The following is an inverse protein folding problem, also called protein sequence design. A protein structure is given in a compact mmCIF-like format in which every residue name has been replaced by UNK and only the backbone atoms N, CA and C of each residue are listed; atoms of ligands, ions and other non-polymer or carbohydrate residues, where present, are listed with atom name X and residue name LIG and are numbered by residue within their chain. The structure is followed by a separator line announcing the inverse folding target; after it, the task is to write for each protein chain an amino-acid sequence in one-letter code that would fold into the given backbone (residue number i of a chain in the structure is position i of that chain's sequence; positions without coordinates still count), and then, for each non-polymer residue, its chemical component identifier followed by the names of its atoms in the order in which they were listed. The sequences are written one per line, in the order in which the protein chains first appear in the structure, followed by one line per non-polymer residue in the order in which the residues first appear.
data_IF_926838521524
#
_entry.id   IF_926838521524
#
_cell.length_a   1.000
_cell.length_b   1.000
_cell.length_c   1.000
_cell.angle_alpha   90.00
_cell.angle_beta   90.00
_cell.angle_gamma   90.00
#
_symmetry.space_group_name_H-M   'P 1'
#
loop_
_entity.id
_entity.type
_entity.pdbx_description
1 polymer ?
#
# COMPACT_ATOMS: atom_id res chain seq x y z
N UNK A 1 35.45 -27.73 -10.86
CA UNK A 1 34.21 -28.01 -10.04
C UNK A 1 33.20 -26.91 -9.88
N UNK A 2 32.03 -27.49 -10.68
CA UNK A 2 30.81 -26.87 -11.04
C UNK A 2 30.03 -26.90 -9.77
N UNK A 3 30.30 -25.41 -9.48
CA UNK A 3 29.41 -24.71 -7.94
C UNK A 3 27.69 -25.02 -8.97
N UNK A 4 27.04 -25.58 -8.25
CA UNK A 4 25.76 -25.45 -8.67
C UNK A 4 25.18 -23.95 -8.54
N UNK A 5 24.91 -23.42 -9.81
CA UNK A 5 23.74 -21.70 -9.73
C UNK A 5 23.13 -21.86 -8.31
N UNK A 6 23.76 -20.64 -7.98
CA UNK A 6 23.00 -20.28 -6.60
C UNK A 6 21.45 -19.57 -7.30
N UNK A 7 20.95 -20.27 -6.44
CA UNK A 7 19.40 -19.70 -6.32
C UNK A 7 19.29 -18.72 -6.61
N UNK A 8 18.60 -18.05 -7.33
CA UNK A 8 18.20 -16.48 -7.70
C UNK A 8 16.51 -16.06 -7.60
N UNK A 9 16.01 -15.47 -6.84
CA UNK A 9 14.54 -15.16 -6.96
C UNK A 9 14.15 -14.58 -8.69
N UNK A 10 13.09 -15.16 -8.96
CA UNK A 10 12.23 -14.85 -10.04
C UNK A 10 10.95 -15.20 -9.80
N UNK A 11 10.20 -14.09 -9.45
CA UNK A 11 8.91 -14.31 -10.10
C UNK A 11 7.85 -14.90 -10.99
N UNK A 12 8.37 -14.70 -12.31
CA UNK A 12 7.79 -14.96 -13.51
C UNK A 12 8.32 -16.30 -13.25
N UNK A 13 8.73 -17.19 -12.83
CA UNK A 13 9.01 -18.55 -12.76
C UNK A 13 7.31 -19.46 -12.41
N UNK A 14 6.71 -20.41 -13.54
CA UNK A 14 5.63 -20.99 -13.88
C UNK A 14 5.36 -21.66 -12.13
N UNK A 15 4.40 -21.56 -11.57
CA UNK A 15 3.90 -21.81 -10.60
C UNK A 15 4.14 -20.99 -9.03
N UNK A 16 4.94 -19.77 -9.57
CA UNK A 16 5.13 -18.91 -8.28
C UNK A 16 4.16 -18.29 -7.62
N UNK A 17 3.07 -17.70 -8.00
CA UNK A 17 1.92 -17.48 -7.74
C UNK A 17 0.96 -17.99 -7.20
N UNK A 18 1.15 -19.35 -7.53
CA UNK A 18 0.33 -20.53 -6.75
C UNK A 18 1.02 -20.75 -5.30
N UNK A 19 2.04 -21.24 -5.20
CA UNK A 19 3.08 -21.56 -3.94
C UNK A 19 4.24 -20.87 -4.09
N UNK A 20 4.28 -19.50 -3.61
CA UNK A 20 5.99 -18.55 -3.81
C UNK A 20 6.73 -19.15 -2.55
N UNK A 21 5.95 -19.79 -1.24
CA UNK A 21 6.50 -20.21 -0.65
C UNK A 21 7.64 -20.99 -0.15
N UNK A 22 7.67 -22.16 -1.32
CA UNK A 22 9.04 -22.88 -2.02
C UNK A 22 10.10 -22.03 -2.21
N UNK A 23 9.96 -21.66 -3.32
CA UNK A 23 10.92 -20.65 -3.65
C UNK A 23 11.83 -19.79 -3.27
N UNK A 24 10.89 -19.17 -1.81
CA UNK A 24 11.45 -18.16 -1.08
C UNK A 24 12.25 -18.72 0.29
N UNK A 25 11.33 -19.93 0.55
CA UNK A 25 12.32 -20.90 1.47
C UNK A 25 13.83 -21.12 0.80
N UNK A 26 13.93 -21.60 -0.46
CA UNK A 26 15.39 -21.72 -0.95
C UNK A 26 16.19 -20.62 -1.00
N UNK A 27 15.16 -19.61 -1.64
CA UNK A 27 16.40 -18.07 -1.80
C UNK A 27 16.95 -17.92 -0.11
N UNK A 28 15.92 -17.98 0.97
CA UNK A 28 16.59 -17.90 1.91
C UNK A 28 17.60 -18.57 2.72
N UNK A 29 17.21 -19.87 2.56
CA UNK A 29 18.40 -20.78 2.98
C UNK A 29 19.52 -20.76 2.36
N UNK A 30 19.55 -20.76 0.92
CA UNK A 30 20.39 -20.79 0.00
C UNK A 30 21.52 -19.77 -0.40
N UNK A 31 20.55 -18.81 -0.93
CA UNK A 31 21.21 -17.73 -0.95
C UNK A 31 20.22 -16.73 -0.73
N UNK A 32 20.62 -16.30 0.55
CA UNK A 32 19.96 -15.34 1.59
C UNK A 32 19.45 -13.57 0.88
N UNK A 33 21.07 -13.10 0.18
CA UNK A 33 21.54 -12.04 -0.34
C UNK A 33 21.79 -12.02 -1.26
N UNK A 34 20.99 -11.88 -2.44
CA UNK A 34 20.79 -11.86 -4.12
C UNK A 34 21.22 -10.53 -4.53
N UNK A 35 22.12 -10.14 -5.49
CA UNK A 35 21.76 -8.81 -6.53
C UNK A 35 21.50 -9.23 -8.06
N UNK A 36 19.87 -8.62 -7.69
CA UNK A 36 19.15 -9.11 -8.87
C UNK A 36 19.65 -8.09 -9.93
N UNK A 37 19.04 -8.86 -11.13
CA UNK A 37 18.98 -8.31 -12.27
C UNK A 37 19.33 -6.95 -12.97
N UNK A 38 18.57 -6.12 -11.81
CA UNK A 38 18.48 -4.13 -12.22
C UNK A 38 19.64 -4.24 -11.42
N UNK A 39 21.00 -4.80 -10.53
CA UNK A 39 21.41 -4.26 -9.50
C UNK A 39 20.69 -3.98 -8.31
N UNK A 40 19.57 -4.04 -8.09
CA UNK A 40 19.15 -4.27 -6.27
C UNK A 40 19.42 -5.21 -5.87
N UNK A 41 19.61 -4.77 -4.82
CA UNK A 41 19.32 -6.31 -3.62
C UNK A 41 18.54 -6.58 -3.39
N UNK A 42 18.78 -8.05 -2.54
CA UNK A 42 17.08 -8.45 -1.57
C UNK A 42 17.69 -9.66 -1.22
N UNK A 43 17.01 -9.28 0.13
CA UNK A 43 17.40 -10.16 1.61
C UNK A 43 16.28 -10.74 1.62
N UNK A 44 16.66 -11.74 2.23
CA UNK A 44 15.51 -13.25 2.44
C UNK A 44 15.35 -13.21 3.92
N UNK A 45 15.96 -13.02 4.78
CA UNK A 45 16.11 -14.06 6.27
C UNK A 45 15.81 -12.13 7.04
N UNK A 46 14.62 -13.22 7.66
CA UNK A 46 14.02 -11.65 8.89
C UNK A 46 15.32 -11.04 9.40
N UNK A 47 16.26 -11.23 10.24
CA UNK A 47 17.06 -10.72 10.81
C UNK A 47 17.66 -9.60 10.14
N UNK A 48 18.14 -9.58 8.39
CA UNK A 48 18.51 -8.74 7.81
C UNK A 48 17.27 -8.19 7.32
N UNK A 49 16.17 -7.90 6.76
CA UNK A 49 15.02 -7.38 6.97
C UNK A 49 15.18 -6.22 7.86
N UNK A 50 14.94 -7.43 9.40
CA UNK A 50 14.68 -6.41 10.21
C UNK A 50 15.75 -5.13 10.89
N UNK A 51 16.99 -5.20 10.75
CA UNK A 51 17.91 -4.30 10.77
C UNK A 51 18.25 -3.26 10.09
N UNK A 52 17.82 -3.65 8.42
CA UNK A 52 17.90 -2.46 7.89
C UNK A 52 16.52 -1.81 7.89
N UNK A 53 15.63 -2.44 8.03
CA UNK A 53 14.17 -1.26 8.38
C UNK A 53 14.19 -0.50 9.81
N UNK A 54 15.29 -1.02 10.62
CA UNK A 54 15.28 0.08 11.60
C UNK A 54 16.14 0.83 11.65
N UNK A 55 17.33 0.52 10.37
CA UNK A 55 18.68 1.21 10.28
C UNK A 55 18.48 2.81 9.93
N UNK A 56 19.16 3.79 10.81
CA UNK A 56 19.15 4.98 10.64
C UNK A 56 19.54 5.78 9.13
N UNK A 57 20.49 4.96 8.71
CA UNK A 57 21.07 4.86 6.93
C UNK A 57 19.89 4.60 6.34
N UNK A 58 18.99 3.62 6.43
CA UNK A 58 18.02 3.25 5.09
C UNK A 58 16.95 4.59 4.98
N UNK A 59 16.93 4.60 3.97
CA UNK A 59 15.75 5.54 3.03
C UNK A 59 15.31 4.87 2.08
N UNK A 60 13.96 5.54 1.84
CA UNK A 60 13.23 4.93 1.04
C UNK A 60 13.47 6.06 -0.23
N UNK A 61 12.89 5.51 -1.23
CA UNK A 61 12.86 6.58 -3.04
C UNK A 61 12.10 7.59 -2.72
N UNK A 62 12.85 8.54 -3.40
CA UNK A 62 11.83 9.95 -3.88
C UNK A 62 10.80 9.92 -5.32
N UNK A 63 9.92 9.00 -5.31
CA UNK A 63 9.15 9.05 -6.16
C UNK A 63 8.68 10.21 -7.18
N UNK A 64 8.14 11.55 -6.72
CA UNK A 64 7.75 12.20 -6.90
C UNK A 64 9.07 12.93 -7.80
N UNK A 65 10.22 12.66 -7.38
CA UNK A 65 11.68 13.76 -7.80
C UNK A 65 11.85 12.41 -9.01
N UNK A 66 11.84 11.30 -9.18
CA UNK A 66 11.52 10.57 -10.33
C UNK A 66 10.53 10.58 -11.13
N UNK A 67 8.95 10.67 -11.38
CA UNK A 67 8.16 11.50 -11.82
C UNK A 67 8.89 12.59 -12.27
N UNK A 68 9.41 13.97 -11.93
CA UNK A 68 9.68 15.20 -12.22
C UNK A 68 10.48 15.17 -13.16
N UNK A 69 11.72 14.49 -13.23
CA UNK A 69 12.22 13.98 -14.66
C UNK A 69 11.98 13.58 -15.64
N UNK A 70 10.99 12.78 -15.58
CA UNK A 70 10.11 11.74 -16.48
C UNK A 70 9.07 12.29 -17.44
N UNK A 71 8.63 13.08 -16.06
CA UNK A 71 6.90 13.67 -16.97
C UNK A 71 7.56 14.21 -18.12
N UNK A 72 8.50 15.51 -18.33
CA UNK A 72 8.60 16.33 -20.08
C UNK A 72 9.23 15.16 -21.06
N UNK A 73 9.63 13.77 -20.85
CA UNK A 73 9.45 12.62 -21.72
C UNK A 73 7.96 12.29 -22.14
N UNK A 74 7.50 11.73 -20.72
CA UNK A 74 6.27 11.09 -20.75
C UNK A 74 5.03 12.24 -21.62
N UNK A 75 4.78 13.34 -21.35
CA UNK A 75 3.61 14.70 -21.57
C UNK A 75 4.83 15.45 -23.03
N UNK A 76 5.54 14.69 -23.95
CA UNK A 76 6.16 15.79 -24.88
C UNK A 76 5.17 16.47 -25.39
N UNK A 77 4.22 15.34 -26.20
CA UNK A 77 2.85 15.69 -27.29
C UNK A 77 1.74 16.42 -26.55
N UNK A 78 1.24 17.06 -25.44
CA UNK A 78 0.41 17.44 -24.95
C UNK A 78 0.31 16.58 -23.23
N UNK A 79 -0.76 17.15 -23.13
CA UNK A 79 -1.69 16.38 -21.65
C UNK A 79 -0.94 17.60 -20.29
N UNK A 80 -1.50 17.39 -19.19
CA UNK A 80 -1.55 18.41 -18.13
C UNK A 80 -0.46 17.31 -16.77
N UNK A 81 0.61 17.26 -16.79
CA UNK A 81 1.38 16.42 -15.65
C UNK A 81 1.37 16.59 -14.50
N UNK A 82 0.80 15.53 -14.00
CA UNK A 82 0.29 15.39 -12.40
C UNK A 82 1.37 14.39 -11.33
N UNK A 83 2.16 13.40 -12.34
CA UNK A 83 2.69 12.65 -11.74
C UNK A 83 3.33 12.24 -10.22
N UNK A 84 4.26 13.92 -10.62
CA UNK A 84 5.19 14.29 -9.52
C UNK A 84 4.82 14.96 -8.88
N UNK A 85 3.34 15.69 -8.39
CA UNK A 85 2.49 16.20 -7.93
C UNK A 85 1.76 16.03 -7.37
N UNK A 86 1.00 14.55 -8.02
CA UNK A 86 0.48 13.90 -7.10
C UNK A 86 1.01 12.48 -6.62
N UNK A 87 2.18 12.56 -6.19
CA UNK A 87 2.86 11.44 -5.42
C UNK A 87 3.85 12.27 -4.35
N UNK A 88 3.39 13.73 -4.28
CA UNK A 88 4.34 14.61 -3.73
C UNK A 88 4.45 14.48 -1.89
N UNK A 89 3.57 14.01 -1.60
CA UNK A 89 3.07 13.95 -0.21
C UNK A 89 3.00 12.40 0.44
N UNK A 90 3.14 11.66 -0.70
CA UNK A 90 3.12 10.07 -0.36
C UNK A 90 3.56 9.47 1.03
N UNK A 91 3.49 9.65 2.08
CA UNK A 91 4.04 9.37 3.67
C UNK A 91 5.56 8.14 3.24
N UNK A 92 5.18 7.36 2.73
CA UNK A 92 5.87 5.82 2.03
C UNK A 92 7.21 6.81 1.35
N UNK A 93 7.59 7.57 0.83
CA UNK A 93 8.09 7.88 -0.37
C UNK A 93 9.57 9.11 0.44
N UNK A 94 8.55 9.41 1.69
CA UNK A 94 9.35 10.84 2.44
C UNK A 94 10.60 10.22 2.87
N UNK A 95 11.41 11.01 3.27
CA UNK A 95 12.52 11.01 4.58
C UNK A 95 12.63 12.44 5.57
N UNK A 96 13.23 11.75 6.58
CA UNK A 96 12.96 12.74 7.58
C UNK A 96 12.14 13.54 8.38
N UNK A 97 12.61 14.91 8.34
CA UNK A 97 11.63 15.61 9.07
C UNK A 97 10.15 15.84 8.05
N UNK A 98 9.72 15.78 6.59
CA UNK A 98 8.92 16.01 5.79
C UNK A 98 7.95 14.84 6.34
N UNK A 99 8.47 13.25 6.24
CA UNK A 99 7.56 12.56 6.80
C UNK A 99 7.24 12.28 7.63
N UNK A 100 8.16 12.94 9.20
CA UNK A 100 7.59 12.58 10.26
C UNK A 100 5.93 13.76 10.39
N UNK A 101 6.14 15.18 9.76
CA UNK A 101 4.74 15.61 9.88
C UNK A 101 3.81 15.39 9.16
N UNK A 102 3.67 14.62 8.18
CA UNK A 102 3.07 14.56 7.24
C UNK A 102 2.18 13.09 7.85
N UNK A 103 3.15 12.04 8.16
CA UNK A 103 2.62 10.60 9.26
C UNK A 103 2.24 11.33 10.29
N UNK A 104 2.08 12.46 11.01
CA UNK A 104 1.74 12.96 12.19
C UNK A 104 0.33 13.65 12.20
N UNK A 105 0.18 14.27 11.13
CA UNK A 105 -1.00 14.48 11.07
C UNK A 105 -1.98 13.71 10.37
N UNK A 106 -1.57 12.68 9.22
CA UNK A 106 -1.98 11.67 8.67
C UNK A 106 -2.88 10.83 9.81
N UNK A 107 -1.67 10.49 10.66
CA UNK A 107 -2.23 9.64 11.98
C UNK A 107 -3.60 10.06 12.69
N UNK A 108 -3.20 11.59 13.12
CA UNK A 108 -3.65 12.43 13.94
C UNK A 108 -5.56 12.32 13.36
N UNK A 109 -5.51 12.55 11.91
CA UNK A 109 -7.03 12.72 11.21
C UNK A 109 -7.31 11.40 11.06
N UNK A 110 -6.53 10.44 11.17
CA UNK A 110 -7.23 8.95 10.92
C UNK A 110 -8.25 8.28 12.30
N UNK A 111 -7.50 9.23 13.36
CA UNK A 111 -8.00 8.87 14.87
C UNK A 111 -9.34 9.69 15.33
N UNK A 112 -9.92 10.62 14.36
CA UNK A 112 -10.90 11.49 14.18
C UNK A 112 -12.00 11.16 14.15
N UNK A 113 -11.82 9.87 13.78
CA UNK A 113 -13.07 8.81 13.17
C UNK A 113 -13.65 7.90 13.75
N UNK A 114 -14.87 7.82 13.91
CA UNK A 114 -15.54 6.36 14.84
C UNK A 114 -15.35 5.57 14.06
N UNK A 115 -14.65 4.56 14.29
CA UNK A 115 -14.17 3.40 13.49
C UNK A 115 -14.82 2.36 13.25
N UNK A 116 -15.61 2.31 14.97
CA UNK A 116 -16.23 0.99 15.05
C UNK A 116 -17.69 1.18 14.64
N UNK A 117 -18.22 2.25 14.37
CA UNK A 117 -19.52 2.51 14.06
C UNK A 117 -19.16 2.19 12.05
N UNK A 118 -18.52 2.92 11.82
CA UNK A 118 -17.98 2.70 10.18
C UNK A 118 -18.24 1.77 10.02
N UNK A 119 -17.10 0.53 10.72
CA UNK A 119 -17.10 -0.50 10.33
C UNK A 119 -18.14 -1.48 10.42
N UNK A 120 -19.10 -1.31 11.76
CA UNK A 120 -20.30 -2.06 11.43
C UNK A 120 -21.26 -1.43 10.68
N UNK A 121 -21.93 -0.27 10.44
CA UNK A 121 -22.49 -0.21 9.18
C UNK A 121 -22.36 -0.35 7.72
N UNK A 122 -20.54 -0.76 7.70
CA UNK A 122 -19.91 -1.37 6.65
C UNK A 122 -20.41 -2.30 6.47
N UNK A 123 -20.31 -3.27 7.29
CA UNK A 123 -20.63 -5.01 7.56
C UNK A 123 -22.10 -5.05 7.44
N UNK A 124 -23.07 -3.97 7.80
CA UNK A 124 -24.77 -3.98 8.07
C UNK A 124 -24.69 -3.90 6.43
N UNK A 125 -24.44 -2.81 5.62
CA UNK A 125 -24.72 -2.84 4.23
C UNK A 125 -24.20 -3.91 2.94
N UNK A 126 -22.69 -4.67 3.30
CA UNK A 126 -22.07 -5.55 2.71
C UNK A 126 -22.88 -6.93 2.86
N UNK A 127 -23.58 -6.88 4.16
CA UNK A 127 -24.02 -7.90 4.01
C UNK A 127 -25.49 -7.78 3.47
N UNK A 128 -26.37 -6.67 3.31
CA UNK A 128 -27.45 -6.37 2.68
C UNK A 128 -27.22 -6.61 1.01
N UNK A 129 -26.26 -6.57 0.72
CA UNK A 129 -25.93 -6.80 -0.73
C UNK A 129 -25.82 -7.67 -0.77
N UNK A 130 -25.21 -9.00 -0.12
CA UNK A 130 -25.29 -10.55 -0.76
C UNK A 130 -26.50 -11.16 0.28
N UNK A 131 -27.39 -10.72 0.49
CA UNK A 131 -28.49 -11.68 1.62
C UNK A 131 -29.02 -13.02 0.84
N UNK A 132 -29.01 -12.34 -0.35
CA UNK A 132 -30.05 -13.27 -1.20
C UNK A 132 -29.28 -14.42 -2.18
N UNK A 133 -27.97 -14.37 -1.86
CA UNK A 133 -26.96 -15.07 -2.54
C UNK A 133 -26.65 -16.40 -1.61
N UNK A 134 -26.81 -17.51 -2.17
CA UNK A 134 -26.30 -18.70 -1.51
C UNK A 134 -24.74 -19.33 -1.65
N UNK A 135 -24.56 -18.48 -2.43
CA UNK A 135 -22.86 -18.78 -3.34
C UNK A 135 -22.41 -17.43 -3.42
N UNK A 136 -21.18 -17.11 -3.36
CA UNK A 136 -20.65 -15.76 -3.60
C UNK A 136 -19.10 -15.53 -3.80
N UNK A 137 -18.45 -15.21 -4.45
CA UNK A 137 -17.44 -14.55 -4.66
C UNK A 137 -16.86 -13.95 -3.23
N UNK A 138 -15.88 -14.16 -2.64
CA UNK A 138 -15.19 -14.15 -1.09
C UNK A 138 -14.56 -12.75 -1.07
N UNK A 139 -13.52 -12.72 -2.59
CA UNK A 139 -12.82 -11.52 -2.83
C UNK A 139 -13.78 -10.36 -3.10
N UNK A 140 -14.99 -10.56 -3.62
CA UNK A 140 -15.95 -9.57 -3.96
C UNK A 140 -16.58 -8.88 -2.83
N UNK A 141 -16.53 -9.55 -2.09
CA UNK A 141 -17.37 -9.52 -0.85
C UNK A 141 -16.76 -8.45 -0.15
N UNK A 142 -15.65 -8.85 0.40
CA UNK A 142 -14.31 -7.93 0.56
C UNK A 142 -13.79 -7.08 0.06
N UNK A 143 -13.86 -6.84 -1.26
CA UNK A 143 -13.75 -5.78 -1.26
C UNK A 143 -15.04 -4.89 -1.64
N UNK A 144 -16.17 -5.33 -1.26
CA UNK A 144 -17.42 -4.04 -1.58
C UNK A 144 -17.68 -4.23 0.54
N UNK A 145 -16.97 -4.74 1.19
CA UNK A 145 -17.07 -4.29 2.35
C UNK A 145 -15.93 -2.85 2.92
N UNK A 146 -14.35 -3.03 2.14
CA UNK A 146 -13.43 -2.41 2.02
C UNK A 146 -13.91 -1.00 1.20
N UNK A 147 -15.09 -1.07 0.04
CA UNK A 147 -15.20 0.08 -0.39
C UNK A 147 -16.65 1.15 0.35
N UNK A 148 -17.03 -0.09 0.95
CA UNK A 148 -17.76 0.86 2.51
C UNK A 148 -17.55 1.59 3.11
N UNK A 149 -16.25 0.99 3.63
CA UNK A 149 -15.32 2.04 4.53
C UNK A 149 -14.70 2.99 3.84
N UNK A 150 -14.18 2.50 3.21
CA UNK A 150 -13.60 3.65 2.03
C UNK A 150 -14.40 5.20 1.92
N UNK A 151 -15.31 4.57 1.37
CA UNK A 151 -16.49 5.59 1.07
C UNK A 151 -17.06 6.64 2.03
N UNK A 152 -17.25 6.25 3.36
CA UNK A 152 -17.60 6.99 5.01
C UNK A 152 -16.24 7.34 5.31
N UNK A 153 -14.78 6.93 5.15
CA UNK A 153 -13.82 7.44 5.42
C UNK A 153 -13.38 8.55 4.91
N UNK A 154 -13.32 8.53 3.55
CA UNK A 154 -13.07 9.66 2.77
C UNK A 154 -14.86 10.92 2.07
N UNK A 155 -15.44 10.45 2.81
CA UNK A 155 -16.55 11.29 2.15
C UNK A 155 -17.22 11.53 0.76
N UNK A 156 -16.87 9.78 -0.20
CA UNK A 156 -17.16 9.96 -1.39
C UNK A 156 -18.77 10.73 -1.45
N UNK A 157 -18.95 10.86 -2.13
CA UNK A 157 -20.12 11.11 -3.19
C UNK A 157 -20.82 9.78 -3.51
N UNK A 158 -22.46 9.57 -3.51
CA UNK A 158 -23.18 8.19 -3.97
C UNK A 158 -22.91 7.96 -5.32
N UNK A 159 -22.92 8.79 -6.32
CA UNK A 159 -22.00 8.97 -7.64
C UNK A 159 -20.94 8.30 -8.58
N UNK A 160 -20.36 8.02 -7.02
CA UNK A 160 -18.82 7.42 -7.46
C UNK A 160 -19.14 5.85 -7.24
N UNK A 161 -19.36 4.82 -8.14
CA UNK A 161 -19.26 3.95 -7.80
C UNK A 161 -18.29 2.64 -7.31
N UNK A 162 -18.26 1.84 -7.12
CA UNK A 162 -17.24 0.66 -6.61
C UNK A 162 -16.45 0.57 -7.65
N UNK A 163 -16.31 0.00 -8.60
CA UNK A 163 -15.58 -0.34 -9.89
C UNK A 163 -14.86 1.19 -10.01
N UNK A 164 -15.36 2.74 -10.30
CA UNK A 164 -14.75 3.69 -10.37
C UNK A 164 -13.36 3.89 -9.09
N UNK A 165 -14.00 3.90 -7.95
CA UNK A 165 -12.71 3.72 -6.78
C UNK A 165 -11.81 2.73 -6.91
N UNK A 166 -12.40 0.99 -6.94
CA UNK A 166 -11.35 0.22 -7.42
C UNK A 166 -10.63 0.52 -8.61
N UNK A 167 -11.09 0.85 -9.61
CA UNK A 167 -9.78 1.18 -10.93
C UNK A 167 -9.12 2.42 -10.58
N UNK A 168 -9.30 3.31 -9.92
CA UNK A 168 -8.86 4.56 -9.64
C UNK A 168 -7.60 3.96 -8.77
N UNK A 169 -8.17 3.20 -7.71
CA UNK A 169 -7.01 2.61 -6.41
C UNK A 169 -5.98 1.93 -7.26
N UNK A 170 -6.01 1.25 -8.17
CA UNK A 170 -5.82 0.14 -8.83
C UNK A 170 -4.41 1.11 -9.93
N UNK A 171 -4.91 2.01 -10.58
CA UNK A 171 -4.19 2.67 -11.63
C UNK A 171 -3.33 3.53 -11.03
N UNK A 172 -3.88 4.47 -9.53
CA UNK A 172 -2.82 5.03 -8.66
C UNK A 172 -2.04 4.13 -8.29
N UNK A 173 -2.08 2.79 -7.74
CA UNK A 173 -0.77 1.96 -7.61
C UNK A 173 -0.08 1.43 -8.38
N UNK A 174 0.04 1.47 -9.61
CA UNK A 174 0.29 1.29 -11.03
C UNK A 174 1.53 2.30 -10.95
N UNK A 175 1.59 3.26 -10.10
CA UNK A 175 2.55 4.52 -10.33
C UNK A 175 3.70 4.08 -9.99
N UNK A 176 4.06 3.00 -9.33
CA UNK A 176 5.05 2.72 -8.24
C UNK A 176 5.48 1.46 -9.13
N UNK A 177 4.59 0.67 -9.91
CA UNK A 177 5.67 -0.46 -10.96
C UNK A 177 6.94 0.15 -11.51
N UNK A 178 7.65 -1.08 -11.52
CA UNK A 178 8.80 -0.93 -12.24
C UNK A 178 8.65 -1.31 -13.95
N UNK A 179 9.23 -0.65 -14.76
CA UNK A 179 9.13 -0.58 -16.23
C UNK A 179 7.78 -0.61 -17.06
N UNK A 180 7.16 0.28 -16.11
CA UNK A 180 5.82 1.09 -16.65
C UNK A 180 6.09 1.66 -18.25
N UNK A 181 5.26 1.31 -19.83
CA UNK A 181 5.43 1.73 -20.50
C UNK A 181 4.63 3.24 -20.37
N UNK A 182 5.02 4.26 -21.20
CA UNK A 182 5.21 5.90 -21.61
C UNK A 182 3.45 5.56 -21.22
N UNK A 183 2.32 4.90 -22.17
CA UNK A 183 0.73 4.97 -22.82
C UNK A 183 0.87 5.41 -21.28
N UNK A 184 0.89 4.00 -20.64
CA UNK A 184 0.03 3.74 -18.88
C UNK A 184 0.56 4.78 -17.99
N UNK A 185 1.90 5.15 -17.94
CA UNK A 185 2.26 6.71 -17.14
C UNK A 185 1.27 7.71 -17.55
N UNK A 186 0.64 8.30 -18.69
CA UNK A 186 -0.11 8.78 -19.32
C UNK A 186 -1.90 8.88 -18.99
N UNK A 187 -2.16 7.13 -19.00
CA UNK A 187 -3.32 6.84 -18.12
C UNK A 187 -3.17 6.99 -16.93
N UNK A 188 -1.94 6.53 -16.22
CA UNK A 188 -2.41 6.71 -14.59
C UNK A 188 -2.49 8.59 -14.01
N UNK A 189 -1.84 9.02 -15.03
CA UNK A 189 -1.68 10.54 -14.77
C UNK A 189 -3.80 10.74 -15.20
N UNK A 190 -4.18 10.41 -15.95
CA UNK A 190 -5.58 11.28 -16.11
C UNK A 190 -6.18 10.66 -14.57
N UNK A 191 -6.02 9.37 -14.21
CA UNK A 191 -6.76 8.79 -12.75
C UNK A 191 -6.12 9.74 -11.97
N UNK A 192 -4.95 10.30 -11.74
CA UNK A 192 -4.36 11.25 -11.19
C UNK A 192 -5.70 12.33 -11.00
N UNK A 193 -5.95 12.74 -11.71
CA UNK A 193 -6.38 14.00 -12.37
C UNK A 193 -8.30 14.14 -11.99
N UNK A 194 -8.90 13.07 -12.48
CA UNK A 194 -9.61 12.65 -12.07
C UNK A 194 -10.13 12.59 -10.32
N UNK A 195 -9.00 12.13 -9.74
CA UNK A 195 -8.97 12.33 -8.57
C UNK A 195 -9.44 13.77 -8.04
N UNK A 196 -8.47 14.51 -8.65
CA UNK A 196 -8.01 15.95 -7.81
C UNK A 196 -9.61 16.29 -8.04
N UNK A 197 -10.41 16.61 -9.20
CA UNK A 197 -11.83 16.91 -9.49
C UNK A 197 -12.35 16.41 -8.29
N UNK A 198 -12.66 15.22 -7.84
CA UNK A 198 -13.42 14.38 -7.26
C UNK A 198 -12.78 14.77 -5.43
N UNK A 199 -11.63 15.39 -5.05
CA UNK A 199 -11.21 15.11 -3.95
C UNK A 199 -11.20 17.39 -3.57
N UNK A 200 -11.16 18.01 -4.79
CA UNK A 200 -11.13 19.23 -4.82
C UNK A 200 -12.60 19.53 -4.33
N UNK A 201 -13.72 18.85 -4.97
CA UNK A 201 -15.02 19.02 -4.72
C UNK A 201 -15.44 18.54 -3.21
N UNK A 202 -14.65 17.89 -2.57
CA UNK A 202 -14.89 17.54 -1.10
C UNK A 202 -14.49 18.97 0.00
N UNK A 203 -16.09 18.93 0.41
CA UNK A 203 -15.89 20.23 1.28
C UNK A 203 -14.82 20.30 2.00
N UNK A 204 -13.74 21.24 1.90
CA UNK A 204 -12.46 21.87 2.71
C UNK A 204 -12.99 22.32 4.59
N UNK A 205 -13.81 23.24 4.35
CA UNK A 205 -14.53 23.26 5.61
C UNK A 205 -15.94 23.55 5.78
N UNK A 206 -17.19 22.71 4.68
CA UNK A 206 -18.47 22.78 5.11
C UNK A 206 -18.36 21.34 6.16
N UNK A 207 -18.03 20.41 6.46
CA UNK A 207 -17.65 19.45 7.30
C UNK A 207 -16.34 19.49 7.71
N UNK A 208 -16.01 20.00 9.21
CA UNK A 208 -15.22 19.50 9.89
C UNK A 208 -14.49 18.42 10.00
N UNK A 209 -15.66 17.13 10.32
CA UNK A 209 -15.27 15.99 10.43
C UNK A 209 -14.46 15.42 9.19
N UNK A 210 -14.52 15.59 7.87
CA UNK A 210 -13.73 15.06 6.68
C UNK A 210 -12.82 15.00 6.98
N UNK A 211 -11.70 13.41 6.51
CA UNK A 211 -10.45 13.45 6.22
C UNK A 211 -9.43 14.58 5.67
N UNK A 212 -10.10 15.22 4.54
CA UNK A 212 -9.68 16.26 4.05
C UNK A 212 -9.34 17.79 5.25
N UNK A 213 -10.58 17.94 5.62
CA UNK A 213 -10.60 19.43 6.58
C UNK A 213 -9.66 18.83 7.48
N UNK A 214 -9.85 17.27 8.03
CA UNK A 214 -8.84 17.19 9.36
C UNK A 214 -7.13 16.98 8.93
N UNK A 215 -7.08 17.09 8.03
CA UNK A 215 -5.74 16.97 7.56
C UNK A 215 -5.16 18.36 7.12
N UNK A 216 -5.80 19.32 7.00
CA UNK A 216 -5.82 21.22 6.61
C UNK A 216 -5.71 21.32 8.15
N UNK A 217 -6.41 20.82 9.05
CA UNK A 217 -7.06 22.00 10.44
C UNK A 217 -5.73 21.26 11.68
N UNK A 218 -5.22 19.85 11.31
CA UNK A 218 -4.26 19.13 12.00
C UNK A 218 -2.94 19.54 11.82
N UNK A 219 -2.73 19.95 10.53
CA UNK A 219 -1.53 20.60 9.59
C UNK A 219 -1.00 21.68 10.18
N UNK A 220 -2.20 22.73 9.92
CA UNK A 220 -1.90 23.88 10.75
C UNK A 220 -1.72 24.18 12.35
N UNK A 221 -2.34 23.23 12.95
CA UNK A 221 -1.96 22.82 14.45
C UNK A 221 -0.81 22.45 14.61
N UNK A 222 -0.17 22.07 13.64
CA UNK A 222 1.27 20.88 13.56
C UNK A 222 2.13 22.11 12.65
N UNK A 223 1.78 23.25 12.43
CA UNK A 223 2.89 23.64 11.94
C UNK A 223 3.21 23.49 10.74
N UNK A 224 2.38 22.96 10.24
CA UNK A 224 2.32 22.76 8.70
C UNK A 224 1.52 23.55 8.03
N UNK A 225 1.76 24.34 6.63
CA UNK A 225 0.60 24.28 5.99
C UNK A 225 0.17 23.95 4.78
N UNK A 226 -0.07 22.60 4.20
CA UNK A 226 -0.52 22.08 3.13
C UNK A 226 -1.49 23.30 2.46
N UNK A 227 -0.70 22.87 1.18
CA UNK A 227 -1.24 23.20 0.04
C UNK A 227 -2.46 22.30 -0.45
N UNK A 228 -3.32 23.21 -1.08
CA UNK A 228 -4.15 22.12 -1.68
C UNK A 228 -3.83 20.97 -2.55
N UNK A 229 -2.89 21.20 -3.70
CA UNK A 229 -1.93 20.06 -4.00
C UNK A 229 -1.29 18.61 -2.66
N UNK A 230 -0.91 19.91 -2.20
CA UNK A 230 -0.66 18.78 -0.68
C UNK A 230 -1.51 17.89 -0.41
N UNK A 231 -2.67 18.53 0.04
CA UNK A 231 -3.84 17.50 0.52
C UNK A 231 -4.52 16.62 -0.69
N UNK A 232 -4.14 16.56 -1.63
CA UNK A 232 -4.67 16.30 -2.87
C UNK A 232 -3.64 14.95 -3.13
N UNK A 233 -2.50 15.03 -3.14
CA UNK A 233 -1.68 14.22 -2.66
C UNK A 233 -1.49 13.28 -1.55
N UNK A 234 -1.91 13.77 -0.38
CA UNK A 234 -2.42 12.87 0.84
C UNK A 234 -3.68 12.04 0.89
N UNK A 235 -4.52 12.72 -0.17
CA UNK A 235 -5.78 11.74 0.12
C UNK A 235 -5.93 10.91 -0.86
N UNK A 236 -5.43 10.91 -2.78
CA UNK A 236 -4.52 10.25 -3.05
C UNK A 236 -4.11 8.79 -2.89
N UNK A 237 -2.87 8.74 -2.19
CA UNK A 237 -2.44 8.07 -1.62
C UNK A 237 -3.38 7.43 -0.06
N UNK A 238 -3.51 7.80 0.15
CA UNK A 238 -4.63 7.14 1.40
C UNK A 238 -5.69 6.22 0.81
N UNK A 239 -6.08 6.59 -0.03
CA UNK A 239 -7.35 5.94 -0.99
C UNK A 239 -6.68 4.77 -1.71
N UNK A 240 -5.32 5.31 -2.18
CA UNK A 240 -4.71 3.85 -2.57
C UNK A 240 -4.88 2.66 -1.66
N UNK A 241 -3.73 3.04 -1.16
CA UNK A 241 -3.39 2.75 0.21
C UNK A 241 -4.49 1.38 1.07
N UNK A 242 -5.73 2.36 1.18
CA UNK A 242 -6.37 1.47 2.05
C UNK A 242 -7.27 0.70 1.14
N UNK A 243 -7.06 0.35 -0.10
CA UNK A 243 -8.33 -0.13 -0.56
C UNK A 243 -7.71 -1.90 -1.19
N UNK A 244 -6.65 -1.72 -2.02
CA UNK A 244 -6.27 -3.29 -2.27
C UNK A 244 -5.61 -3.80 -1.23
N UNK A 245 -4.68 -3.50 -0.65
CA UNK A 245 -4.00 -3.87 0.85
C UNK A 245 -4.82 -4.70 1.78
N UNK A 246 -6.13 -3.49 2.59
CA UNK A 246 -7.58 -4.48 2.93
C UNK A 246 -7.93 -5.50 2.52
N UNK A 247 -8.67 -4.88 1.07
CA UNK A 247 -9.03 -6.43 0.90
C UNK A 247 -8.44 -7.50 0.51
N UNK A 248 -7.18 -7.56 0.14
CA UNK A 248 -6.25 -8.78 -0.08
C UNK A 248 -6.38 -9.24 1.33
N UNK A 249 -5.95 -8.79 2.66
CA UNK A 249 -5.70 -8.72 3.99
C UNK A 249 -6.76 -9.22 4.49
N UNK A 250 -7.89 -9.15 4.28
CA UNK A 250 -9.14 -9.59 4.40
C UNK A 250 -9.62 -10.77 3.73
N UNK A 251 -8.90 -10.84 2.53
CA UNK A 251 -9.73 -11.85 1.67
C UNK A 251 -9.08 -13.02 2.04
N UNK A 252 -7.62 -12.77 1.91
CA UNK A 252 -7.04 -14.28 2.59
C UNK A 252 -6.64 -14.73 3.95
N UNK A 253 -7.62 -13.61 4.76
CA UNK A 253 -7.56 -14.05 6.61
C UNK A 253 -9.15 -14.76 6.23
N UNK A 254 -9.70 -14.13 5.78
CA UNK A 254 -11.02 -15.23 5.73
C UNK A 254 -10.63 -17.01 4.73
N UNK A 255 -10.36 -16.98 3.95
CA UNK A 255 -10.20 -17.41 2.84
C UNK A 255 -9.08 -18.74 3.92
N UNK A 256 -7.92 -18.52 5.00
CA UNK A 256 -7.73 -18.85 5.85
C UNK A 256 -8.48 -19.88 6.92
N UNK A 257 -9.29 -18.77 7.48
CA UNK A 257 -10.34 -19.42 8.36
C UNK A 257 -11.44 -20.18 7.80
N UNK A 258 -12.08 -19.74 6.92
CA UNK A 258 -13.22 -20.78 5.90
C UNK A 258 -12.73 -21.93 5.56
N UNK A 259 -11.70 -22.31 5.10
CA UNK A 259 -11.02 -23.36 4.77
C UNK A 259 -10.68 -24.42 5.69
N UNK A 260 -11.32 -23.88 7.11
CA UNK A 260 -11.07 -25.35 8.33
C UNK A 260 -11.97 -24.80 9.63
N UNK A 261 -12.67 -25.42 9.54
CA UNK A 261 -14.10 -25.50 9.83
C UNK A 261 -13.92 -25.40 11.66
N UNK A 262 -12.73 -25.85 12.19
CA UNK A 262 -12.17 -25.68 13.42
C UNK A 262 -11.98 -24.19 13.78
N UNK A 263 -11.24 -23.48 12.62
CA UNK A 263 -10.98 -22.45 12.60
C UNK A 263 -12.12 -20.93 12.77
N UNK A 264 -13.50 -21.88 12.29
CA UNK A 264 -14.32 -20.94 12.23
C UNK A 264 -15.00 -21.38 13.98
N UNK A 265 -15.35 -21.82 14.53
CA UNK A 265 -15.44 -22.30 16.13
C UNK A 265 -14.53 -21.53 17.09
N UNK A 266 -13.33 -21.47 16.88
CA UNK A 266 -12.35 -20.49 17.42
C UNK A 266 -12.55 -19.36 17.19
N UNK A 267 -12.83 -19.10 16.26
CA UNK A 267 -13.14 -17.34 15.35
C UNK A 267 -14.34 -16.82 16.47
N UNK A 268 -15.48 -17.48 16.26
CA UNK A 268 -16.73 -17.26 16.84
C UNK A 268 -16.66 -17.22 18.11
N UNK A 269 -16.06 -17.83 19.18
CA UNK A 269 -15.88 -18.26 20.58
C UNK A 269 -14.88 -17.49 20.90
N UNK A 270 -14.01 -16.75 20.38
CA UNK A 270 -12.64 -15.72 20.59
C UNK A 270 -13.37 -14.88 21.57
N UNK A 271 -12.80 -14.04 22.18
CA UNK A 271 -12.63 -12.79 23.00
C UNK A 271 -12.11 -11.98 21.99
N UNK A 272 -12.20 -10.66 22.14
CA UNK A 272 -11.02 -9.55 21.66
C UNK A 272 -9.52 -9.76 22.04
N UNK A 273 -9.37 -10.45 22.88
CA UNK A 273 -7.68 -10.35 23.23
C UNK A 273 -7.69 -11.93 22.33
N UNK A 274 -8.03 -13.17 22.54
CA UNK A 274 -7.74 -14.00 21.74
C UNK A 274 -7.87 -13.58 20.18
N UNK A 275 -8.80 -12.79 19.44
CA UNK A 275 -9.07 -12.25 18.34
C UNK A 275 -7.67 -11.25 18.39
N UNK A 276 -7.06 -10.38 18.95
CA UNK A 276 -6.21 -9.85 18.48
C UNK A 276 -5.15 -10.77 18.36
N UNK A 277 -5.00 -11.56 18.94
CA UNK A 277 -3.59 -12.54 18.42
C UNK A 277 -4.08 -13.16 17.33
N UNK A 278 -5.15 -13.77 17.26
CA UNK A 278 -5.54 -14.39 15.54
C UNK A 278 -5.51 -13.48 14.45
N UNK A 279 -5.08 -12.24 14.87
CA UNK A 279 -5.48 -11.37 13.76
C UNK A 279 -3.91 -10.72 13.25
N UNK A 280 -2.89 -10.85 14.50
CA UNK A 280 -1.21 -10.87 14.15
C UNK A 280 -0.93 -11.82 13.65
N UNK A 281 -1.22 -13.06 13.58
CA UNK A 281 -0.91 -13.98 13.59
C UNK A 281 -1.21 -14.44 12.38
N UNK A 282 -2.67 -13.90 11.72
CA UNK A 282 -2.91 -13.83 10.30
C UNK A 282 -2.26 -12.91 9.25
N UNK A 283 -1.56 -11.77 9.80
CA UNK A 283 -1.03 -10.84 8.97
C UNK A 283 0.55 -11.59 9.11
N UNK A 284 0.98 -12.11 10.08
CA UNK A 284 2.45 -12.83 9.89
C UNK A 284 2.25 -13.94 8.80
N UNK A 285 1.46 -14.75 8.83
CA UNK A 285 1.38 -15.88 7.64
C UNK A 285 0.61 -15.49 6.26
N UNK A 286 -0.36 -14.89 6.12
CA UNK A 286 -0.82 -14.34 4.97
C UNK A 286 0.30 -13.30 4.44
N UNK A 287 1.06 -12.66 4.62
CA UNK A 287 1.74 -11.38 4.72
C UNK A 287 1.30 -11.04 2.90
N UNK A 288 -0.17 -10.27 2.73
CA UNK A 288 0.07 -9.26 1.59
C UNK A 288 0.57 -8.51 1.03
N UNK A 289 1.76 -8.17 1.15
CA UNK A 289 3.44 -6.96 0.94
C UNK A 289 3.98 -8.03 1.45
N UNK A 290 4.51 -8.58 -0.02
CA UNK A 290 5.24 -10.00 0.27
C UNK A 290 6.80 -9.15 0.30
N UNK A 291 7.05 -8.02 -0.44
CA UNK A 291 8.26 -6.81 0.27
C UNK A 291 8.28 -5.65 0.53
N UNK A 292 9.42 -4.77 1.08
CA UNK A 292 9.24 -3.36 0.41
C UNK A 292 10.43 -3.30 0.35
N UNK A 293 10.71 -1.84 0.45
CA UNK A 293 12.14 -1.66 -0.48
C UNK A 293 12.89 -0.35 0.44
N UNK A 294 13.99 -0.60 0.23
CA UNK A 294 14.85 0.67 1.28
C UNK A 294 15.97 0.95 -0.50
N UNK A 295 16.72 2.34 0.05
CA UNK A 295 17.66 2.65 -0.23
C UNK A 295 18.81 2.70 0.57
N UNK A 296 19.99 2.36 0.39
CA UNK A 296 21.04 2.13 1.06
C UNK A 296 21.75 4.02 1.13
N UNK A 297 21.66 4.87 2.72
CA UNK A 297 22.13 5.55 2.62
C UNK A 297 23.93 6.14 3.12
N UNK A 298 24.79 4.79 3.43
CA UNK A 298 25.90 4.89 2.76
C UNK A 298 25.98 3.19 2.45
N UNK A 299 27.35 2.57 2.63
CA UNK A 299 28.01 1.25 1.88
C UNK A 299 27.78 0.41 3.32
N UNK A 300 27.36 -0.66 3.10
CA UNK A 300 26.87 -1.24 4.12
C UNK A 300 27.33 -3.09 4.02
N UNK A 301 27.52 -3.94 5.15
CA UNK A 301 27.60 -5.35 4.97
C UNK A 301 26.51 -5.97 5.80
N UNK A 302 25.38 -6.94 4.41
CA UNK A 302 24.83 -7.82 4.98
C UNK A 302 25.25 -9.36 5.10
N UNK A 303 26.05 -10.40 6.16
CA UNK A 303 27.00 -11.22 5.98
C UNK A 303 27.83 -10.66 5.52
N UNK A 304 28.08 -11.79 4.42
CA UNK A 304 29.70 -11.36 3.66
C UNK A 304 29.55 -10.88 2.44
N UNK A 305 28.35 -9.75 1.74
CA UNK A 305 27.94 -9.25 0.90
C UNK A 305 28.09 -7.42 0.97
N UNK A 306 29.25 -6.66 0.21
CA UNK A 306 29.03 -5.43 0.73
C UNK A 306 27.99 -5.35 -0.36
N UNK A 307 26.83 -4.08 0.02
CA UNK A 307 26.29 -3.38 -0.58
C UNK A 307 26.69 -2.25 -0.38
N UNK A 308 26.89 -1.30 -1.47
CA UNK A 308 27.27 -0.17 -1.75
C UNK A 308 26.44 0.79 -1.37
N UNK A 309 26.59 2.37 -1.44
CA UNK A 309 25.43 3.65 -1.09
C UNK A 309 24.39 3.30 -2.32
N UNK A 310 23.49 4.14 -2.12
CA UNK A 310 22.39 4.04 -3.11
C UNK A 310 21.95 3.11 -3.68
N UNK A 311 21.79 1.84 -3.30
CA UNK A 311 21.60 0.69 -3.75
C UNK A 311 19.83 0.24 -3.05
N UNK A 312 19.52 0.19 -4.16
CA UNK A 312 17.92 -0.27 -4.37
C UNK A 312 17.60 -1.87 -3.25
N UNK A 313 17.47 -2.08 -2.65
CA UNK A 313 16.75 -3.31 -1.78
C UNK A 313 15.51 -3.69 -1.36
N UNK A 314 15.07 -4.70 -2.13
CA UNK A 314 14.64 -5.57 -1.32
C UNK A 314 14.08 -5.91 -0.28
N UNK A 315 13.39 -5.68 0.64
CA UNK A 315 12.90 -6.44 1.72
C UNK A 315 11.79 -7.84 2.36
N UNK A 316 12.26 -9.41 1.74
CA UNK A 316 11.40 -9.78 1.38
C UNK A 316 11.03 -10.51 2.75
#
# INVERSE_FOLDING_TARGET
MGGQPAIIWNPYVAGYFDNPYQHLGQCREENPVQKGVHGSWILFRHNDCYDLLRSPVAKVSELSNYFREKEPAIFKSGGCPYLSRGTSKWAMYLNGEEHKQVRKVMVKAFKQFDLPTILQESVAEVNRLFRDEKEFDLVNYCANFIYQVIRRLYSFPDHYSFEEVKQYSNMVARSQDLFVPKQVYQSINDWFLKGNELFSALPEHADATSYKSQLAILGTQAGASYSEEDLLSIMSVSVMAAFETSKDSLSMALLEILGNTDKIDEVLSADSAAMGVAIEELFRFTAPLQYTIRVTGEPMMVGDQFIPENSKVFLC
#
